data_IF_952446392085
#
_entry.id   IF_952446392085
#
_cell.length_a   1.000
_cell.length_b   1.000
_cell.length_c   1.000
_cell.angle_alpha   90.00
_cell.angle_beta   90.00
_cell.angle_gamma   90.00
#
_symmetry.space_group_name_H-M   'P 1'
#
loop_
_entity.id
_entity.type
_entity.pdbx_description
1 polymer ?
#
# COMPACT_ATOMS: atom_id res chain seq x y z
N UNK A 1 1.29 -32.41 60.94
CA UNK A 1 2.82 -32.66 61.69
C UNK A 1 3.25 -33.77 60.54
N UNK A 2 4.63 -34.00 60.33
CA UNK A 2 5.61 -35.04 60.55
C UNK A 2 5.21 -36.23 59.87
N UNK A 3 5.59 -37.51 59.09
CA UNK A 3 6.73 -36.94 58.86
C UNK A 3 6.84 -38.78 57.86
N UNK A 4 8.11 -38.30 57.06
CA UNK A 4 9.28 -39.12 56.08
C UNK A 4 9.01 -40.54 56.15
N UNK A 5 9.53 -41.39 54.80
CA UNK A 5 10.36 -41.98 54.63
C UNK A 5 10.27 -43.59 54.74
N UNK A 6 10.21 -44.31 53.83
CA UNK A 6 11.44 -45.40 53.86
C UNK A 6 10.72 -46.49 52.25
N UNK A 7 12.11 -46.29 51.39
CA UNK A 7 12.99 -47.24 50.78
C UNK A 7 12.55 -48.74 50.53
N UNK A 8 13.16 -48.94 49.22
CA UNK A 8 13.91 -50.16 48.97
C UNK A 8 12.75 -51.06 48.39
N UNK A 9 13.38 -51.92 46.98
CA UNK A 9 12.34 -53.14 45.92
C UNK A 9 12.70 -54.23 46.20
N UNK A 10 12.17 -54.99 45.99
CA UNK A 10 13.10 -55.51 45.01
C UNK A 10 12.46 -56.77 43.66
N UNK A 11 13.25 -57.18 42.66
CA UNK A 11 12.48 -57.85 41.81
C UNK A 11 12.14 -58.70 42.02
N UNK A 12 10.94 -59.50 40.68
CA UNK A 12 10.39 -60.77 40.19
C UNK A 12 10.83 -61.04 39.20
N UNK A 13 11.84 -61.09 37.62
CA UNK A 13 11.48 -61.92 36.76
C UNK A 13 10.19 -62.84 36.75
N UNK A 14 9.92 -62.92 35.42
CA UNK A 14 9.39 -63.86 34.92
C UNK A 14 9.77 -64.24 33.32
N UNK A 15 10.35 -64.92 33.22
CA UNK A 15 10.95 -65.56 31.91
C UNK A 15 10.22 -66.16 31.24
N UNK A 16 9.90 -66.18 29.74
CA UNK A 16 8.94 -66.49 28.65
C UNK A 16 9.84 -67.27 27.53
N UNK A 17 10.21 -68.27 27.61
CA UNK A 17 11.22 -69.17 26.37
C UNK A 17 9.84 -69.18 25.15
N UNK A 18 10.73 -68.82 24.32
CA UNK A 18 10.04 -69.17 23.03
C UNK A 18 11.47 -69.38 21.79
N UNK A 19 11.87 -70.46 21.17
CA UNK A 19 12.46 -71.10 20.08
C UNK A 19 12.96 -69.94 19.19
N UNK A 20 14.31 -70.26 19.20
CA UNK A 20 15.36 -69.85 18.09
C UNK A 20 15.42 -70.89 17.26
N UNK A 21 14.98 -70.25 16.17
CA UNK A 21 15.46 -70.75 14.57
C UNK A 21 16.77 -70.00 14.39
N UNK A 22 17.63 -70.55 13.93
CA UNK A 22 18.97 -69.79 13.97
C UNK A 22 18.38 -69.75 11.77
N UNK A 23 18.37 -68.51 10.98
CA UNK A 23 18.45 -67.97 10.18
C UNK A 23 19.92 -67.43 10.04
N UNK A 24 21.15 -68.00 9.76
CA UNK A 24 22.20 -66.93 8.87
C UNK A 24 21.68 -65.95 8.26
N UNK A 25 21.44 -64.34 8.99
CA UNK A 25 21.65 -63.39 8.18
C UNK A 25 23.07 -62.30 8.56
N UNK A 26 23.71 -62.43 7.57
CA UNK A 26 25.12 -61.40 7.51
C UNK A 26 24.90 -60.33 7.74
N UNK A 27 25.88 -59.59 8.48
CA UNK A 27 26.06 -58.47 9.43
C UNK A 27 26.56 -57.62 8.21
N UNK A 28 25.78 -56.67 7.65
CA UNK A 28 26.00 -55.35 6.72
C UNK A 28 26.50 -54.51 7.90
N UNK A 29 26.97 -53.53 8.12
CA UNK A 29 27.20 -52.28 9.22
C UNK A 29 26.39 -51.22 8.91
N UNK A 30 26.05 -51.15 10.02
CA UNK A 30 24.56 -50.07 9.97
C UNK A 30 25.29 -48.55 9.86
N UNK A 31 25.06 -47.99 8.49
CA UNK A 31 25.18 -46.92 8.44
C UNK A 31 24.17 -46.08 9.41
N UNK A 32 24.78 -44.92 10.24
CA UNK A 32 24.01 -44.05 11.05
C UNK A 32 23.59 -42.97 9.86
N UNK A 33 22.37 -42.87 9.70
CA UNK A 33 21.97 -41.80 8.57
C UNK A 33 22.07 -40.55 9.68
N UNK A 34 22.55 -39.78 9.21
CA UNK A 34 22.41 -38.54 9.93
C UNK A 34 20.80 -37.72 9.43
N UNK A 35 20.65 -37.31 10.57
CA UNK A 35 18.76 -36.44 10.29
C UNK A 35 18.74 -36.12 9.17
N UNK A 36 17.40 -36.23 8.12
CA UNK A 36 17.20 -35.54 7.41
C UNK A 36 16.93 -34.07 7.23
N UNK A 37 17.49 -32.95 6.72
CA UNK A 37 16.96 -31.72 6.93
C UNK A 37 16.06 -31.35 6.74
N UNK A 38 15.17 -30.70 7.56
CA UNK A 38 13.46 -29.87 7.85
C UNK A 38 13.50 -29.66 6.50
N UNK A 39 12.02 -30.57 6.18
CA UNK A 39 11.51 -29.87 4.78
C UNK A 39 11.34 -28.40 4.96
N UNK A 40 11.25 -27.13 3.55
CA UNK A 40 11.65 -26.05 3.95
C UNK A 40 9.94 -25.68 3.70
N UNK A 41 9.98 -24.26 4.65
CA UNK A 41 8.23 -24.28 4.67
C UNK A 41 7.85 -24.03 3.18
N UNK A 42 6.46 -24.95 3.19
CA UNK A 42 5.44 -24.86 2.29
C UNK A 42 5.69 -23.44 1.88
N UNK A 43 5.43 -22.96 0.39
CA UNK A 43 5.14 -21.47 -0.04
C UNK A 43 3.93 -21.13 0.47
N UNK A 44 4.05 -19.93 1.16
CA UNK A 44 2.78 -19.77 1.68
C UNK A 44 1.96 -19.60 0.71
N UNK A 45 0.23 -19.89 0.47
CA UNK A 45 -0.28 -20.09 -0.68
C UNK A 45 -1.23 -18.95 -0.85
N UNK A 46 -0.26 -17.97 -1.86
CA UNK A 46 -0.61 -17.17 -2.74
C UNK A 46 -1.82 -16.71 -2.68
N UNK A 47 -2.81 -15.58 -1.27
CA UNK A 47 -4.10 -15.20 -1.88
C UNK A 47 -4.32 -14.86 -3.14
N UNK A 48 -5.11 -15.50 -3.63
CA UNK A 48 -5.98 -15.65 -5.10
C UNK A 48 -6.53 -14.41 -5.46
N UNK A 49 -6.18 -13.46 -6.67
CA UNK A 49 -6.10 -11.84 -7.03
C UNK A 49 -7.41 -12.04 -7.23
N UNK A 50 -8.03 -10.35 -7.39
CA UNK A 50 -9.42 -10.20 -7.12
C UNK A 50 -9.85 -10.49 -8.51
N UNK A 51 -11.07 -11.41 -8.44
CA UNK A 51 -11.81 -11.85 -9.14
C UNK A 51 -12.30 -10.78 -10.32
N UNK A 52 -12.24 -10.74 -11.53
CA UNK A 52 -12.95 -9.73 -12.29
C UNK A 52 -14.30 -9.41 -12.12
N UNK A 53 -15.18 -8.27 -11.84
CA UNK A 53 -16.46 -8.08 -11.48
C UNK A 53 -16.69 -8.27 -9.68
N UNK A 54 -15.18 -8.27 -9.05
CA UNK A 54 -15.11 -8.03 -7.54
C UNK A 54 -16.07 -6.68 -6.99
N UNK A 55 -17.00 -6.97 -6.43
CA UNK A 55 -18.03 -5.82 -5.40
C UNK A 55 -17.16 -5.24 -4.56
N UNK A 56 -16.31 -4.08 -4.73
CA UNK A 56 -16.28 -3.00 -3.56
C UNK A 56 -17.21 -2.87 -2.25
N UNK A 57 -16.78 -2.49 -0.79
CA UNK A 57 -17.11 -1.88 0.12
C UNK A 57 -17.23 -0.26 -0.24
N UNK A 58 -18.67 -0.12 -0.31
CA UNK A 58 -19.14 1.33 0.28
C UNK A 58 -19.22 1.87 1.61
N UNK A 59 -18.45 2.48 2.55
CA UNK A 59 -18.48 2.63 3.79
C UNK A 59 -20.16 3.59 3.84
N UNK A 60 -19.79 3.92 4.79
CA UNK A 60 -20.65 4.90 5.50
C UNK A 60 -20.43 6.17 5.11
N UNK A 61 -21.37 7.29 4.27
CA UNK A 61 -21.09 8.24 3.62
C UNK A 61 -20.36 9.21 4.76
N UNK A 62 -19.41 10.01 4.03
CA UNK A 62 -18.80 11.42 4.88
C UNK A 62 -20.28 12.16 5.28
N UNK A 63 -20.36 12.62 6.82
CA UNK A 63 -21.25 13.39 6.90
C UNK A 63 -21.36 14.79 6.28
N UNK A 64 -20.29 15.36 5.89
CA UNK A 64 -20.15 16.89 5.00
C UNK A 64 -20.46 16.81 3.77
N UNK A 65 -20.50 15.13 3.04
CA UNK A 65 -20.61 14.84 1.63
C UNK A 65 -22.30 14.77 1.85
N UNK A 66 -23.02 14.13 2.69
CA UNK A 66 -24.50 14.41 3.01
C UNK A 66 -25.12 15.41 3.31
N UNK A 67 -24.85 16.60 3.80
CA UNK A 67 -25.01 17.59 4.22
C UNK A 67 -24.51 18.64 2.82
N UNK A 68 -23.55 18.57 2.41
CA UNK A 68 -23.51 19.43 1.00
C UNK A 68 -24.53 18.76 0.12
N UNK A 69 -24.25 17.60 -0.29
CA UNK A 69 -25.83 17.06 -0.90
C UNK A 69 -27.33 17.91 -0.63
N UNK A 70 -27.67 17.50 0.49
CA UNK A 70 -28.74 18.98 0.74
C UNK A 70 -29.03 20.08 0.65
N UNK A 71 -27.55 21.00 1.01
CA UNK A 71 -27.37 22.16 0.66
C UNK A 71 -28.14 22.54 -0.55
N UNK A 72 -26.93 21.68 -1.40
CA UNK A 72 -26.76 21.83 -2.97
C UNK A 72 -28.42 21.46 -3.76
N UNK A 73 -29.25 20.82 -2.89
CA UNK A 73 -30.53 20.37 -3.45
C UNK A 73 -31.33 21.54 -2.81
N UNK A 74 -31.18 21.92 -1.41
CA UNK A 74 -31.98 23.07 -1.57
C UNK A 74 -31.60 24.72 -1.88
N UNK A 75 -30.72 24.43 -2.54
CA UNK A 75 -29.91 25.13 -3.29
C UNK A 75 -30.57 25.51 -4.99
N UNK A 76 -30.87 24.21 -5.65
CA UNK A 76 -31.92 24.19 -6.60
C UNK A 76 -30.86 23.26 -7.47
N UNK A 77 -29.45 23.65 -6.79
CA UNK A 77 -28.46 23.01 -7.44
C UNK A 77 -28.38 21.06 -7.90
N UNK A 78 -29.59 20.86 -8.58
CA UNK A 78 -29.61 19.52 -7.91
C UNK A 78 -28.52 18.32 -9.24
N UNK A 79 -28.63 19.25 -10.02
CA UNK A 79 -26.82 18.46 -10.59
C UNK A 79 -25.88 18.16 -9.99
N UNK A 80 -25.42 19.31 -9.23
CA UNK A 80 -24.05 19.34 -8.46
C UNK A 80 -24.72 17.89 -6.78
N UNK A 81 -25.43 18.41 -6.57
CA UNK A 81 -26.03 17.40 -5.37
C UNK A 81 -26.08 15.99 -5.86
N UNK A 82 -26.46 15.68 -7.43
CA UNK A 82 -26.66 14.24 -7.59
C UNK A 82 -25.21 13.86 -7.69
N UNK A 83 -23.92 14.52 -7.97
CA UNK A 83 -22.41 14.72 -8.30
C UNK A 83 -21.93 13.91 -6.94
N UNK A 84 -22.28 14.62 -6.06
CA UNK A 84 -21.65 14.64 -4.49
C UNK A 84 -22.27 13.23 -3.92
N UNK A 85 -23.69 12.97 -3.96
CA UNK A 85 -24.16 11.76 -3.54
C UNK A 85 -23.66 10.54 -4.43
N UNK A 86 -23.38 10.84 -5.77
CA UNK A 86 -22.72 9.79 -6.37
C UNK A 86 -21.38 9.65 -5.84
N UNK A 87 -20.57 10.41 -6.04
CA UNK A 87 -18.82 10.59 -4.85
C UNK A 87 -19.37 9.83 -3.76
N UNK A 88 -20.07 10.02 -2.88
CA UNK A 88 -20.36 9.16 -1.68
C UNK A 88 -21.04 7.94 -1.91
N UNK A 89 -21.46 7.36 -2.79
CA UNK A 89 -21.96 6.41 -2.90
C UNK A 89 -20.89 5.18 -3.73
N UNK A 90 -20.40 5.49 -3.80
CA UNK A 90 -18.78 4.55 -5.15
C UNK A 90 -18.05 4.02 -4.02
N UNK A 91 -17.41 3.02 -3.86
CA UNK A 91 -17.01 2.31 -3.08
C UNK A 91 -15.56 3.15 -2.93
N UNK A 92 -15.02 3.09 -1.56
CA UNK A 92 -14.00 3.54 -0.83
C UNK A 92 -13.54 3.16 0.13
N UNK A 93 -12.13 3.30 0.48
CA UNK A 93 -11.39 2.53 1.66
C UNK A 93 -11.81 3.05 2.78
N UNK A 94 -11.81 2.24 3.92
CA UNK A 94 -11.85 2.78 5.35
C UNK A 94 -10.43 2.37 5.85
N UNK A 95 -10.33 4.31 6.68
CA UNK A 95 -9.28 4.21 6.97
C UNK A 95 -9.15 3.88 8.80
N UNK A 96 -7.86 3.15 9.11
CA UNK A 96 -7.89 3.04 10.43
C UNK A 96 -6.05 3.89 11.08
N UNK A 97 -6.58 4.86 11.83
CA UNK A 97 -5.40 5.83 12.02
C UNK A 97 -5.04 6.27 13.28
N UNK A 98 -5.50 5.92 14.43
CA UNK A 98 -5.53 5.92 15.98
C UNK A 98 -6.19 5.14 16.60
N UNK A 99 -6.01 5.40 17.92
CA UNK A 99 -7.02 4.23 18.80
C UNK A 99 -6.46 3.16 19.64
N UNK A 100 -6.58 3.17 20.75
CA UNK A 100 -6.12 1.89 21.25
C UNK A 100 -6.57 0.69 20.68
N UNK A 101 -5.74 -0.43 20.86
CA UNK A 101 -6.02 -2.18 20.22
C UNK A 101 -7.57 -2.33 20.54
N UNK A 102 -8.08 -1.84 21.89
CA UNK A 102 -9.64 -2.32 21.70
C UNK A 102 -10.45 -1.70 20.80
N UNK A 103 -10.33 -0.47 20.59
CA UNK A 103 -11.14 0.31 19.73
C UNK A 103 -10.51 0.20 18.28
N UNK A 104 -9.58 -0.33 17.25
CA UNK A 104 -9.49 -0.43 16.63
C UNK A 104 -10.01 -1.72 16.20
N UNK A 105 -9.82 -2.33 16.78
CA UNK A 105 -10.40 -4.12 16.68
C UNK A 105 -11.98 -4.04 16.55
N UNK A 106 -12.83 -3.12 17.10
CA UNK A 106 -14.27 -3.13 17.47
C UNK A 106 -14.54 -2.23 15.79
N UNK A 107 -13.37 -1.08 15.13
CA UNK A 107 -14.11 -1.18 14.20
C UNK A 107 -13.75 -1.33 12.85
N UNK A 108 -12.95 -2.40 13.35
CA UNK A 108 -12.44 -3.17 11.56
C UNK A 108 -12.83 -4.38 11.91
N UNK A 109 -13.81 -5.00 13.43
CA UNK A 109 -15.01 -5.63 13.25
C UNK A 109 -16.21 -5.57 12.60
N UNK A 110 -16.70 -4.08 13.05
CA UNK A 110 -17.96 -3.67 12.28
C UNK A 110 -17.61 -3.21 11.08
N UNK A 111 -16.75 -2.65 10.31
CA UNK A 111 -16.45 -2.75 8.73
C UNK A 111 -16.72 -4.27 7.99
N UNK A 112 -15.77 -4.89 8.69
CA UNK A 112 -15.64 -6.37 8.19
C UNK A 112 -17.35 -7.07 8.32
N UNK A 113 -17.90 -6.59 9.00
CA UNK A 113 -19.36 -6.67 9.04
C UNK A 113 -20.14 -6.31 8.42
N UNK A 114 -20.13 -4.91 7.75
CA UNK A 114 -20.74 -3.78 6.58
C UNK A 114 -20.86 -4.80 5.68
N UNK A 115 -19.51 -5.13 5.09
CA UNK A 115 -18.79 -5.43 3.55
C UNK A 115 -19.53 -7.18 3.91
N UNK A 116 -19.26 -7.84 4.71
CA UNK A 116 -20.28 -9.14 4.96
C UNK A 116 -21.59 -9.43 4.52
N UNK A 117 -22.37 -7.98 5.03
CA UNK A 117 -23.60 -7.95 4.78
C UNK A 117 -23.96 -7.54 3.52
N UNK A 118 -23.21 -6.80 2.80
CA UNK A 118 -23.17 -6.49 1.50
C UNK A 118 -22.58 -7.42 0.58
N UNK A 119 -22.31 -8.08 1.14
CA UNK A 119 -20.84 -9.36 0.00
C UNK A 119 -20.34 -8.46 -0.96
N UNK A 120 -19.79 -7.93 -0.58
CA UNK A 120 -18.88 -6.97 -0.97
C UNK A 120 -17.36 -7.07 -0.43
N UNK A 121 -16.10 -7.44 -0.98
CA UNK A 121 -14.61 -7.17 -0.59
C UNK A 121 -14.15 -5.54 -0.11
N UNK A 122 -14.13 -5.27 1.64
CA UNK A 122 -13.66 -4.07 2.13
C UNK A 122 -12.44 -3.92 1.55
N UNK A 123 -11.87 -2.51 1.23
CA UNK A 123 -10.22 -2.17 1.36
C UNK A 123 -9.85 -1.50 2.26
N UNK A 124 -9.25 -2.07 3.16
CA UNK A 124 -8.91 -0.69 4.39
C UNK A 124 -7.45 -0.50 4.59
N UNK A 125 -6.94 0.62 5.34
CA UNK A 125 -5.81 1.57 5.14
C UNK A 125 -5.59 1.14 6.73
N UNK A 126 -4.27 1.00 6.57
CA UNK A 126 -3.55 0.72 8.38
C UNK A 126 -2.58 1.95 7.71
N UNK A 127 -2.71 3.28 8.86
CA UNK A 127 -1.98 4.38 8.61
C UNK A 127 -1.38 4.75 10.04
N UNK A 128 -0.78 4.36 10.94
CA UNK A 128 -0.63 4.52 12.13
C UNK A 128 1.04 4.03 12.65
N UNK A 129 1.62 4.67 11.61
CA UNK A 129 3.71 3.87 12.45
C UNK A 129 3.86 4.90 13.05
N UNK A 130 5.04 5.10 13.85
CA UNK A 130 5.21 5.97 14.42
C UNK A 130 6.09 6.96 14.01
N UNK A 131 5.94 8.66 14.47
CA UNK A 131 6.69 9.67 13.52
C UNK A 131 5.66 9.74 12.02
N UNK A 132 4.82 9.25 11.84
CA UNK A 132 3.92 9.58 10.85
C UNK A 132 3.66 10.58 10.15
N UNK A 133 4.42 11.01 8.75
CA UNK A 133 3.71 11.89 8.17
C UNK A 133 5.14 12.95 8.35
N UNK A 134 6.33 12.79 8.85
CA UNK A 134 7.04 13.85 9.39
C UNK A 134 6.63 14.75 10.57
N UNK A 135 5.62 14.32 10.97
CA UNK A 135 4.71 15.05 11.91
C UNK A 135 4.02 16.51 10.71
N UNK A 136 3.91 16.17 9.73
CA UNK A 136 3.07 17.08 8.67
C UNK A 136 1.54 17.32 8.88
N UNK A 137 0.64 17.32 8.12
CA UNK A 137 -0.70 17.47 7.98
C UNK A 137 -1.67 16.79 8.74
N UNK A 138 -0.90 15.30 8.37
CA UNK A 138 -1.62 13.84 8.61
C UNK A 138 -0.80 13.48 9.77
N UNK A 139 0.05 14.00 10.24
CA UNK A 139 0.95 14.03 11.65
C UNK A 139 -0.10 12.92 13.26
N UNK A 140 0.61 12.11 13.65
CA UNK A 140 0.19 11.33 14.31
C UNK A 140 0.76 9.86 14.54
N UNK A 141 0.14 9.11 14.63
CA UNK A 141 0.61 8.15 15.11
C UNK A 141 1.41 7.27 16.07
N UNK A 142 1.24 6.02 16.27
CA UNK A 142 1.26 4.97 17.60
C UNK A 142 2.81 6.12 18.33
N UNK A 143 2.54 5.93 19.54
CA UNK A 143 3.91 6.35 20.55
C UNK A 143 5.48 5.90 20.45
N UNK A 144 5.42 4.50 19.64
CA UNK A 144 6.49 3.94 19.40
C UNK A 144 6.44 2.59 18.65
N UNK A 145 7.34 2.02 17.98
CA UNK A 145 7.21 0.46 17.62
C UNK A 145 6.16 -0.50 17.98
N UNK A 146 6.16 -0.93 19.74
CA UNK A 146 5.46 -1.71 20.79
C UNK A 146 4.02 -1.10 20.61
N UNK A 147 3.98 0.01 20.65
CA UNK A 147 2.34 0.76 20.77
C UNK A 147 1.72 0.48 19.56
N UNK A 148 2.72 0.73 18.43
CA UNK A 148 2.13 0.19 16.78
C UNK A 148 2.02 -1.12 16.51
N UNK A 149 2.90 -1.91 16.91
CA UNK A 149 2.52 -3.96 16.91
C UNK A 149 1.24 -4.13 17.57
N UNK A 150 1.14 -3.77 18.82
CA UNK A 150 0.48 -3.77 19.58
C UNK A 150 -1.60 -3.32 18.71
N UNK A 151 -1.18 -1.85 18.21
CA UNK A 151 -2.68 -1.51 17.30
C UNK A 151 -2.80 -2.06 16.47
N UNK A 152 -1.44 -2.82 15.34
CA UNK A 152 -2.00 -3.87 14.32
C UNK A 152 -2.73 -5.32 14.98
N UNK A 153 -2.16 -5.72 15.93
CA UNK A 153 -2.74 -7.16 16.18
C UNK A 153 -4.43 -6.73 16.60
N UNK A 154 -4.67 -5.21 17.36
CA UNK A 154 -5.69 -5.05 17.06
C UNK A 154 -7.04 -5.25 16.06
N UNK A 155 -6.21 -4.46 15.35
CA UNK A 155 -6.81 -4.29 14.17
C UNK A 155 -6.84 -5.93 13.20
N UNK A 156 -5.43 -6.51 13.25
CA UNK A 156 -6.15 -8.16 12.54
C UNK A 156 -6.67 -8.88 13.67
N UNK A 157 -6.88 -8.66 14.57
CA UNK A 157 -7.73 -9.35 15.70
C UNK A 157 -9.39 -9.27 15.32
N UNK A 158 -9.52 -7.88 14.41
CA UNK A 158 -10.80 -7.22 14.50
C UNK A 158 -11.56 -7.77 12.60
N UNK A 159 -10.47 -8.78 11.87
CA UNK A 159 -10.04 -9.29 10.47
C UNK A 159 -11.53 -10.20 10.53
N UNK A 160 -12.16 -10.84 9.25
CA UNK A 160 -12.95 -11.91 9.45
C UNK A 160 -11.91 -13.11 8.57
N UNK A 161 -11.70 -14.19 9.43
CA UNK A 161 -10.66 -15.74 8.66
C UNK A 161 -11.26 -15.55 7.04
N UNK A 162 -12.10 -15.86 7.28
CA UNK A 162 -13.43 -16.28 5.50
C UNK A 162 -13.44 -15.02 4.94
N UNK A 163 -13.07 -13.95 5.52
CA UNK A 163 -13.65 -13.19 3.86
C UNK A 163 -12.45 -12.47 3.49
N UNK A 164 -12.36 -12.23 1.64
CA UNK A 164 -11.03 -11.68 1.35
C UNK A 164 -11.35 -10.28 1.71
N UNK A 165 -10.28 -9.16 1.79
CA UNK A 165 -10.08 -8.03 2.05
C UNK A 165 -9.04 -7.93 1.61
N UNK A 166 -8.36 -6.46 1.05
CA UNK A 166 -8.00 -5.40 0.45
C UNK A 166 -7.06 -4.49 1.58
N UNK A 167 -6.29 -4.77 2.00
CA UNK A 167 -5.35 -3.83 2.80
C UNK A 167 -3.98 -3.07 2.23
N UNK A 168 -4.45 -2.04 2.71
CA UNK A 168 -3.31 -1.13 1.81
C UNK A 168 -2.52 -0.79 3.62
N UNK A 169 -1.19 -1.17 3.16
CA UNK A 169 -0.26 -0.74 4.76
C UNK A 169 0.69 0.77 4.75
N UNK A 170 0.50 1.43 5.61
CA UNK A 170 1.23 2.50 5.84
C UNK A 170 1.50 3.56 4.96
N UNK A 171 0.80 4.21 4.36
CA UNK A 171 0.63 5.37 3.32
C UNK A 171 1.80 6.28 3.67
N UNK A 172 2.77 6.79 3.01
CA UNK A 172 3.97 7.31 3.31
C UNK A 172 4.77 6.58 4.21
N UNK A 173 5.06 5.52 4.08
CA UNK A 173 5.65 4.78 5.48
C UNK A 173 6.82 4.79 4.76
N UNK A 174 7.43 3.38 3.38
CA UNK A 174 8.06 3.46 2.71
C UNK A 174 8.61 4.49 1.77
N UNK A 175 7.48 5.02 1.33
CA UNK A 175 8.12 6.73 0.37
C UNK A 175 8.45 7.55 1.03
N UNK A 176 8.06 8.01 2.73
CA UNK A 176 8.98 8.87 3.73
C UNK A 176 9.48 8.38 4.85
N UNK A 177 10.18 7.86 4.72
CA UNK A 177 11.40 7.19 5.57
C UNK A 177 11.44 8.37 6.91
N UNK A 178 11.72 7.87 8.42
CA UNK A 178 12.56 8.71 8.88
C UNK A 178 13.55 9.47 8.62
N UNK A 179 14.57 8.93 7.88
CA UNK A 179 15.80 9.86 7.88
C UNK A 179 15.53 10.39 6.27
N UNK A 180 14.22 10.76 5.81
CA UNK A 180 14.15 11.77 4.58
C UNK A 180 13.27 12.61 5.22
N UNK A 181 12.82 12.40 6.93
CA UNK A 181 12.44 13.77 7.27
C UNK A 181 13.17 15.01 7.24
N UNK A 182 13.15 16.65 7.40
CA UNK A 182 14.03 17.66 7.84
C UNK A 182 14.58 17.44 9.24
N UNK A 183 16.17 17.58 9.60
CA UNK A 183 16.35 17.57 10.95
C UNK A 183 15.56 18.50 11.84
N UNK A 184 15.49 17.97 12.56
CA UNK A 184 14.85 18.29 13.79
C UNK A 184 13.18 18.44 13.80
N UNK A 185 12.45 17.44 13.12
CA UNK A 185 11.37 17.48 12.90
C UNK A 185 10.71 16.50 13.80
N UNK A 186 11.46 15.82 14.10
CA UNK A 186 11.56 14.43 15.67
C UNK A 186 11.94 15.33 16.79
N UNK A 187 11.09 15.28 18.38
CA UNK A 187 11.96 15.69 19.37
C UNK A 187 12.81 14.95 19.71
N UNK A 188 14.70 15.36 20.49
CA UNK A 188 15.41 14.69 20.30
C UNK A 188 15.06 13.59 21.26
N UNK A 189 16.09 12.51 21.01
CA UNK A 189 15.78 11.05 21.44
C UNK A 189 14.26 10.55 21.19
N UNK A 190 13.54 11.20 20.50
CA UNK A 190 12.24 10.37 20.24
C UNK A 190 12.08 10.01 18.54
N UNK A 191 12.78 10.30 17.74
CA UNK A 191 12.77 10.22 16.53
C UNK A 191 12.62 8.35 16.27
N UNK A 192 11.91 8.27 15.08
CA UNK A 192 11.94 6.46 14.73
C UNK A 192 12.92 6.43 13.75
N UNK A 193 13.34 4.93 13.84
CA UNK A 193 14.63 5.01 12.82
C UNK A 193 14.13 4.34 11.59
N UNK A 194 14.52 4.04 10.57
CA UNK A 194 14.19 3.69 9.23
C UNK A 194 14.23 2.05 9.39
N UNK A 195 15.10 1.94 10.00
CA UNK A 195 15.13 0.47 10.52
C UNK A 195 13.60 -0.33 11.10
N UNK A 196 13.48 0.65 12.20
CA UNK A 196 12.16 0.83 12.30
C UNK A 196 11.02 0.34 12.09
N UNK A 197 10.93 1.68 11.20
CA UNK A 197 9.74 1.47 9.90
C UNK A 197 9.62 0.29 8.94
N UNK A 198 10.66 -0.37 8.68
CA UNK A 198 10.53 -1.37 7.70
C UNK A 198 10.40 -2.36 8.84
N UNK A 199 10.90 -2.53 10.04
CA UNK A 199 10.04 -3.61 10.52
C UNK A 199 8.77 -3.99 11.04
N UNK A 200 8.12 -2.66 11.38
CA UNK A 200 7.00 -2.04 11.42
C UNK A 200 5.78 -2.14 10.59
N UNK A 201 6.30 -1.94 9.02
CA UNK A 201 5.65 -2.46 7.89
C UNK A 201 5.16 -3.98 7.55
N UNK A 202 6.49 -4.70 7.55
CA UNK A 202 6.58 -6.02 7.62
C UNK A 202 5.95 -6.81 8.89
N UNK A 203 5.75 -6.23 9.70
CA UNK A 203 5.02 -6.72 11.06
C UNK A 203 3.51 -6.60 10.46
N UNK A 204 3.26 -5.78 10.02
CA UNK A 204 1.65 -5.00 9.99
C UNK A 204 1.53 -6.28 9.20
N UNK A 205 2.02 -6.24 7.76
CA UNK A 205 1.47 -7.55 6.61
C UNK A 205 1.18 -9.05 7.54
N UNK A 206 2.41 -9.35 7.92
CA UNK A 206 2.57 -10.78 8.51
C UNK A 206 1.39 -10.90 9.41
N UNK A 207 0.84 -9.36 10.29
CA UNK A 207 -0.08 -10.34 11.22
C UNK A 207 -1.52 -9.62 10.72
N UNK A 208 -1.39 -9.33 9.73
CA UNK A 208 -2.69 -9.31 8.41
C UNK A 208 -3.20 -10.56 7.79
N UNK A 209 -2.48 -11.24 7.52
CA UNK A 209 -2.24 -12.48 6.44
C UNK A 209 -2.29 -13.38 8.09
N UNK A 210 -2.17 -13.69 8.78
CA UNK A 210 -1.86 -14.70 9.81
C UNK A 210 -3.14 -14.59 10.41
N UNK A 211 -3.59 -13.28 10.47
CA UNK A 211 -4.97 -13.44 10.95
C UNK A 211 -6.05 -13.86 10.17
N UNK A 212 -5.91 -13.37 8.92
CA UNK A 212 -7.00 -13.84 7.88
C UNK A 212 -6.10 -14.40 6.67
N UNK A 213 -5.80 -15.40 5.98
CA UNK A 213 -5.11 -15.61 4.92
C UNK A 213 -5.79 -15.44 3.50
N UNK A 214 -7.28 -14.40 3.55
CA UNK A 214 -7.66 -13.92 2.30
C UNK A 214 -7.31 -12.80 2.27
N UNK A 215 -7.04 -11.80 3.00
CA UNK A 215 -6.07 -10.61 3.25
C UNK A 215 -5.35 -10.71 1.62
N UNK A 216 -5.20 -9.42 1.11
CA UNK A 216 -4.49 -9.30 -0.20
C UNK A 216 -3.89 -7.89 0.74
N UNK A 217 -2.35 -7.87 1.15
CA UNK A 217 -1.71 -7.36 1.77
C UNK A 217 -1.03 -6.24 0.53
N UNK A 218 -0.65 -4.96 0.19
CA UNK A 218 -0.35 -4.58 -0.18
C UNK A 218 0.72 -3.11 0.25
N UNK A 219 1.59 -2.86 0.35
CA UNK A 219 2.48 -2.16 0.79
C UNK A 219 2.62 -0.96 0.11
N UNK A 220 2.42 0.30 0.60
CA UNK A 220 2.49 1.73 -0.21
C UNK A 220 3.83 1.88 -0.39
N UNK A 221 3.88 2.29 -2.01
CA UNK A 221 5.48 2.45 -2.77
C UNK A 221 5.22 3.99 -3.13
N UNK A 222 4.06 4.94 -2.50
CA UNK A 222 4.41 6.21 -3.36
C UNK A 222 3.73 6.49 -4.37
N UNK A 223 4.46 7.05 -5.51
CA UNK A 223 3.94 7.26 -6.95
C UNK A 223 5.05 7.85 -7.61
N UNK A 224 5.00 7.89 -8.90
CA UNK A 224 5.73 8.09 -10.39
C UNK A 224 6.42 9.45 -10.34
N UNK A 225 5.84 10.46 -9.45
CA UNK A 225 6.27 11.41 -9.13
C UNK A 225 7.42 11.78 -7.86
N UNK A 226 7.66 10.49 -7.09
CA UNK A 226 8.27 10.78 -6.01
C UNK A 226 9.77 9.55 -5.93
N UNK A 227 9.36 8.30 -6.06
CA UNK A 227 10.41 8.03 -6.15
C UNK A 227 11.39 7.33 -7.77
N UNK A 228 12.74 7.07 -7.49
CA UNK A 228 12.90 6.66 -8.64
C UNK A 228 12.29 4.40 -8.68
N UNK A 229 12.15 3.74 -9.65
CA UNK A 229 11.71 2.29 -9.54
C UNK A 229 13.21 2.04 -8.55
N UNK A 230 14.26 1.86 -9.01
CA UNK A 230 15.19 1.35 -7.69
C UNK A 230 15.05 1.57 -6.48
N UNK A 231 14.99 2.85 -6.31
CA UNK A 231 14.73 3.43 -4.82
C UNK A 231 13.74 2.91 -3.84
N UNK A 232 12.67 2.89 -4.72
CA UNK A 232 11.41 2.00 -3.96
C UNK A 232 11.42 0.60 -4.19
N UNK A 233 11.85 -0.11 -4.95
CA UNK A 233 12.15 -1.33 -4.69
C UNK A 233 13.01 -1.91 -3.69
N UNK A 234 14.09 -1.11 -3.35
CA UNK A 234 15.19 -1.41 -2.49
C UNK A 234 14.41 -1.14 -1.05
N UNK A 235 13.45 0.00 -0.88
CA UNK A 235 12.68 -0.06 0.43
C UNK A 235 11.79 -1.02 0.02
N UNK A 236 11.18 -1.91 -0.74
CA UNK A 236 10.11 -2.35 -1.03
C UNK A 236 10.41 -4.26 -0.36
N UNK A 237 11.97 -4.20 -1.01
CA UNK A 237 12.17 -5.77 -0.71
C UNK A 237 13.07 -5.48 1.24
N UNK A 238 13.46 -4.93 1.27
CA UNK A 238 14.05 -4.23 2.57
C UNK A 238 12.74 -4.79 3.69
N UNK A 239 11.33 -3.91 3.44
CA UNK A 239 10.14 -4.61 3.99
C UNK A 239 9.77 -5.66 3.56
N UNK A 240 10.38 -6.93 3.20
CA UNK A 240 9.93 -7.98 2.66
C UNK A 240 8.49 -8.39 1.40
N UNK A 241 8.85 -7.09 0.70
CA UNK A 241 7.07 -7.19 -0.14
C UNK A 241 6.94 -8.50 -0.89
N UNK A 242 8.18 -9.57 -0.71
CA UNK A 242 7.91 -10.50 -1.47
C UNK A 242 7.05 -12.00 -0.92
N UNK A 243 7.04 -11.10 0.50
CA UNK A 243 5.99 -12.24 1.16
C UNK A 243 4.39 -11.81 1.42
N UNK A 244 4.46 -10.77 0.40
CA UNK A 244 3.05 -10.04 0.17
C UNK A 244 2.50 -10.31 -0.74
N UNK A 245 0.69 -9.46 -0.95
CA UNK A 245 0.55 -9.27 -2.53
C UNK A 245 1.13 -8.29 -3.50
N UNK A 246 1.84 -7.66 -2.94
CA UNK A 246 2.63 -6.68 -4.10
C UNK A 246 2.33 -5.04 -2.91
N UNK A 247 2.17 -4.10 -3.92
CA UNK A 247 2.62 -2.32 -3.50
C UNK A 247 1.32 -1.99 -4.00
N UNK A 248 1.16 -0.93 -2.96
CA UNK A 248 -0.38 0.31 -3.55
C UNK A 248 0.69 1.27 -3.95
N UNK A 249 -0.05 2.29 -4.69
CA UNK A 249 0.72 3.50 -5.52
C UNK A 249 -0.68 4.67 -5.19
N UNK A 250 -0.24 5.48 -5.74
CA UNK A 250 -0.77 7.12 -5.88
C UNK A 250 -1.79 7.36 -4.31
N UNK A 251 -1.74 6.67 -3.18
CA UNK A 251 -2.39 6.53 -2.44
C UNK A 251 -2.70 8.24 -2.05
N UNK A 252 -3.76 8.84 -1.98
CA UNK A 252 -3.76 10.26 -1.91
C UNK A 252 -3.26 10.97 -2.98
N UNK A 253 -3.02 10.71 -3.99
CA UNK A 253 -2.58 11.48 -4.90
C UNK A 253 -2.41 11.38 -6.43
N UNK A 254 -2.64 11.88 -7.31
CA UNK A 254 -2.87 12.87 -8.86
C UNK A 254 -2.21 12.20 -9.96
N UNK A 255 -1.30 11.38 -9.90
CA UNK A 255 -0.65 10.73 -10.85
C UNK A 255 -1.52 10.33 -12.06
N UNK A 256 -1.07 10.10 -13.20
CA UNK A 256 -2.23 9.49 -14.49
C UNK A 256 -2.42 8.00 -13.89
N UNK A 257 -2.86 7.74 -14.29
CA UNK A 257 -3.22 6.12 -14.08
C UNK A 257 -2.63 4.74 -15.03
N UNK A 258 -2.42 5.69 -16.25
CA UNK A 258 -1.71 4.90 -17.00
C UNK A 258 0.18 4.75 -16.91
N UNK A 259 0.13 6.25 -16.09
CA UNK A 259 1.51 6.17 -15.57
C UNK A 259 2.03 4.93 -14.79
N UNK A 260 0.87 4.97 -13.47
CA UNK A 260 1.41 4.30 -12.44
C UNK A 260 1.15 2.61 -12.57
N UNK A 261 0.40 2.54 -13.22
CA UNK A 261 0.56 0.85 -13.91
C UNK A 261 1.38 0.50 -14.74
N UNK A 262 1.78 1.43 -15.75
CA UNK A 262 3.71 1.32 -16.27
C UNK A 262 4.72 1.04 -15.22
N UNK A 263 4.59 1.67 -14.06
CA UNK A 263 5.64 2.23 -13.17
C UNK A 263 5.32 1.34 -12.33
N UNK A 264 4.36 1.00 -11.94
CA UNK A 264 4.04 -0.67 -10.86
C UNK A 264 4.54 -2.09 -11.60
N UNK A 265 4.44 -2.13 -12.45
CA UNK A 265 4.99 -3.24 -13.87
C UNK A 265 6.46 -2.90 -13.70
N UNK A 266 7.18 -1.79 -13.76
CA UNK A 266 8.76 -1.95 -13.27
C UNK A 266 8.79 -2.07 -11.59
N UNK A 267 8.57 -1.44 -10.88
CA UNK A 267 8.70 -2.10 -10.00
C UNK A 267 8.41 -3.28 -9.60
N UNK A 268 7.81 -4.49 -9.87
CA UNK A 268 7.34 -5.70 -10.03
C UNK A 268 9.48 -6.09 -10.70
N UNK A 269 9.29 -5.65 -12.18
CA UNK A 269 9.97 -6.46 -12.75
C UNK A 269 11.68 -6.41 -12.02
N UNK A 270 11.22 -5.13 -11.71
CA UNK A 270 12.90 -5.08 -10.65
C UNK A 270 13.51 -5.65 -9.50
N UNK A 271 12.18 -5.69 -8.86
CA UNK A 271 11.68 -6.67 -7.18
C UNK A 271 12.56 -8.26 -7.71
N UNK A 272 12.10 -8.47 -9.26
CA UNK A 272 12.12 -9.65 -9.81
C UNK A 272 13.65 -10.16 -10.03
N UNK A 273 14.51 -9.22 -10.37
CA UNK A 273 15.80 -9.39 -10.80
C UNK A 273 16.83 -8.40 -9.87
N UNK A 274 16.25 -8.00 -8.56
CA UNK A 274 17.48 -7.00 -7.60
C UNK A 274 17.76 -8.13 -6.75
N UNK A 275 19.45 -7.86 -6.48
CA UNK A 275 19.73 -8.88 -5.99
C UNK A 275 19.30 -8.48 -4.50
N UNK A 276 19.48 -9.64 -3.31
CA UNK A 276 18.87 -9.07 -1.92
C UNK A 276 19.93 -8.49 -1.33
N UNK A 277 21.29 -8.11 -1.79
CA UNK A 277 22.12 -7.43 -0.85
C UNK A 277 22.55 -5.97 -2.12
N UNK A 278 21.25 -5.64 -2.44
CA UNK A 278 21.32 -4.50 -3.33
C UNK A 278 21.33 -3.36 -2.45
N UNK A 279 21.84 -2.23 -2.09
CA UNK A 279 21.56 -0.99 -1.21
C UNK A 279 21.38 0.39 -2.06
N UNK A 280 20.70 0.97 -2.31
CA UNK A 280 20.79 2.26 -3.22
C UNK A 280 20.85 3.12 -2.88
N UNK A 281 21.39 4.04 -3.82
CA UNK A 281 22.93 4.79 -3.57
C UNK A 281 24.33 4.39 -3.37
N UNK A 282 24.13 3.35 -2.72
CA UNK A 282 25.17 2.88 -2.76
C UNK A 282 26.02 2.00 -4.29
N UNK A 283 25.20 1.17 -4.44
CA UNK A 283 25.36 -0.08 -5.68
C UNK A 283 25.01 0.99 -6.85
N UNK A 284 25.21 0.30 -8.12
CA UNK A 284 24.79 0.95 -9.38
C UNK A 284 23.28 0.21 -9.68
N UNK A 285 22.23 1.40 -9.48
CA UNK A 285 20.82 0.89 -9.84
C UNK A 285 20.56 -0.28 -11.11
N UNK A 286 20.66 -1.15 -11.01
CA UNK A 286 20.26 -2.00 -12.44
C UNK A 286 18.75 -1.65 -12.63
N UNK A 287 17.86 -0.95 -11.82
CA UNK A 287 16.63 -1.12 -12.66
C UNK A 287 16.52 0.44 -14.01
N UNK A 288 15.62 0.01 -15.08
CA UNK A 288 15.56 1.10 -16.09
C UNK A 288 14.40 2.12 -15.09
N UNK A 289 14.72 2.94 -14.92
CA UNK A 289 13.40 3.64 -14.55
C UNK A 289 13.00 5.54 -15.35
N UNK A 290 12.00 5.89 -14.85
CA UNK A 290 11.40 7.10 -15.68
C UNK A 290 12.07 8.25 -15.72
N UNK A 291 13.52 8.76 -15.16
CA UNK A 291 14.22 9.50 -14.80
C UNK A 291 15.05 9.45 -16.04
N UNK A 292 15.21 8.32 -17.05
CA UNK A 292 16.15 7.54 -18.07
C UNK A 292 15.40 6.73 -18.95
N UNK A 293 14.75 7.35 -20.07
CA UNK A 293 13.95 6.24 -20.99
C UNK A 293 14.76 5.92 -22.04
N UNK A 294 16.21 5.95 -22.20
CA UNK A 294 16.65 5.41 -23.04
C UNK A 294 17.08 3.71 -23.46
N UNK A 295 16.97 3.03 -24.41
CA UNK A 295 17.04 1.80 -24.34
C UNK A 295 17.45 1.63 -25.84
N UNK A 296 17.19 0.12 -26.39
CA UNK A 296 17.75 -0.21 -27.46
C UNK A 296 16.47 0.02 -29.00
N UNK A 297 15.39 0.83 -28.48
CA UNK A 297 14.90 0.91 -29.57
C UNK A 297 15.02 2.73 -29.54
N UNK A 298 15.99 3.34 -29.25
CA UNK A 298 16.05 4.50 -29.13
C UNK A 298 17.58 4.79 -29.48
N UNK A 299 18.71 3.76 -29.23
CA UNK A 299 20.23 3.86 -29.31
C UNK A 299 20.76 3.80 -28.12
N UNK A 300 19.94 4.09 -27.18
CA UNK A 300 20.19 4.17 -25.72
C UNK A 300 20.25 5.61 -25.97
N UNK A 301 19.71 6.55 -26.59
CA UNK A 301 19.28 7.86 -26.15
C UNK A 301 18.17 8.02 -25.52
N UNK A 302 18.27 9.06 -24.40
CA UNK A 302 17.23 8.89 -23.44
C UNK A 302 16.90 10.43 -22.56
N UNK A 303 15.86 11.12 -22.61
CA UNK A 303 15.42 11.83 -21.52
C UNK A 303 14.34 11.73 -20.43
N UNK A 304 14.43 12.29 -19.10
CA UNK A 304 13.07 11.99 -18.28
C UNK A 304 11.99 11.91 -19.02
N UNK A 305 11.12 11.20 -18.23
CA UNK A 305 9.65 11.21 -18.92
C UNK A 305 8.81 12.53 -18.30
N UNK A 306 8.31 13.26 -18.99
CA UNK A 306 7.75 14.29 -18.13
C UNK A 306 6.15 13.49 -17.50
N UNK A 307 6.15 14.13 -16.17
CA UNK A 307 4.98 13.61 -15.30
C UNK A 307 3.82 13.78 -15.86
N UNK A 308 3.38 15.16 -16.60
CA UNK A 308 2.26 15.66 -16.80
C UNK A 308 1.85 15.30 -18.21
N UNK A 309 2.59 14.06 -18.76
CA UNK A 309 2.17 13.57 -19.97
C UNK A 309 1.46 11.69 -19.50
N UNK A 310 0.26 11.35 -20.71
CA UNK A 310 0.44 10.03 -20.05
C UNK A 310 1.09 9.18 -21.03
N UNK A 311 1.66 8.53 -20.60
CA UNK A 311 3.11 7.50 -20.85
C UNK A 311 2.39 6.32 -21.43
N UNK A 312 3.06 6.20 -23.08
CA UNK A 312 3.01 4.81 -23.94
C UNK A 312 4.16 4.48 -24.66
N UNK A 313 4.33 3.05 -25.03
CA UNK A 313 5.13 2.41 -25.68
C UNK A 313 5.04 2.91 -27.14
N UNK A 314 3.94 3.22 -27.58
CA UNK A 314 3.92 3.78 -28.42
C UNK A 314 3.79 5.38 -29.11
N UNK A 315 4.09 6.22 -27.70
CA UNK A 315 4.06 7.81 -27.78
C UNK A 315 5.37 8.36 -28.87
N UNK A 316 4.38 8.63 -29.58
CA UNK A 316 5.79 9.60 -30.46
C UNK A 316 6.74 10.83 -30.13
N UNK A 317 6.37 11.56 -29.16
CA UNK A 317 6.84 12.32 -28.00
C UNK A 317 8.09 11.29 -26.86
N UNK A 318 9.63 11.70 -27.52
CA UNK A 318 9.87 11.17 -26.41
C UNK A 318 9.91 11.09 -24.86
N UNK A 319 9.31 12.06 -24.37
CA UNK A 319 8.85 12.50 -22.69
C UNK A 319 7.91 11.79 -22.83
N UNK A 320 7.38 10.77 -23.63
CA UNK A 320 6.12 9.99 -23.18
C UNK A 320 6.50 8.86 -23.27
N UNK A 321 7.41 8.02 -24.38
CA UNK A 321 7.95 6.83 -24.96
C UNK A 321 8.59 6.21 -23.80
N UNK A 322 7.89 5.05 -23.29
CA UNK A 322 8.17 4.19 -22.49
C UNK A 322 8.82 2.97 -23.29
N UNK A 323 8.99 2.89 -24.57
CA UNK A 323 9.43 1.78 -25.02
C UNK A 323 10.81 1.04 -24.66
N UNK A 324 12.07 1.50 -24.80
CA UNK A 324 13.45 2.18 -24.10
C UNK A 324 13.31 1.03 -22.67
N UNK A 325 12.52 1.79 -21.84
CA UNK A 325 12.81 1.40 -20.87
C UNK A 325 12.00 -0.54 -20.40
N UNK A 326 10.97 -0.21 -21.36
CA UNK A 326 10.23 -1.81 -21.17
C UNK A 326 10.91 -3.25 -21.72
N UNK A 327 12.05 -2.23 -23.07
CA UNK A 327 13.00 -3.07 -23.49
C UNK A 327 14.13 -3.68 -22.66
N UNK A 328 14.65 -2.65 -21.78
CA UNK A 328 15.78 -3.04 -20.76
C UNK A 328 15.02 -4.49 -19.82
N UNK A 329 13.77 -3.71 -19.70
CA UNK A 329 13.62 -5.06 -18.36
C UNK A 329 13.01 -6.31 -19.00
N UNK A 330 12.56 -6.35 -20.80
CA UNK A 330 12.85 -7.92 -21.21
C UNK A 330 13.74 -8.21 -21.74
N UNK A 331 15.30 -7.15 -21.44
CA UNK A 331 16.52 -8.18 -21.46
C UNK A 331 17.03 -8.56 -20.18
N UNK A 332 16.50 -7.68 -19.09
CA UNK A 332 17.12 -8.28 -17.92
C UNK A 332 16.48 -9.70 -16.87
N UNK A 333 15.23 -9.32 -17.60
CA UNK A 333 14.38 -10.65 -16.90
C UNK A 333 14.50 -11.95 -17.60
N UNK A 334 14.92 -12.12 -18.69
CA UNK A 334 14.74 -12.95 -19.62
C UNK A 334 13.82 -14.52 -19.48
N UNK A 335 14.00 -15.44 -18.59
CA UNK A 335 12.73 -15.71 -18.24
C UNK A 335 11.97 -16.10 -16.70
N UNK A 336 12.68 -14.72 -16.17
CA UNK A 336 12.02 -14.78 -14.20
C UNK A 336 10.55 -13.69 -14.65
N UNK A 337 9.66 -14.37 -13.89
CA UNK A 337 8.45 -13.90 -14.14
C UNK A 337 8.15 -12.72 -12.95
N UNK A 338 8.00 -11.44 -13.01
CA UNK A 338 7.87 -10.02 -12.12
C UNK A 338 6.17 -10.91 -11.22
N UNK A 339 6.03 -10.84 -10.19
CA UNK A 339 5.07 -11.61 -9.27
C UNK A 339 4.62 -10.49 -8.21
N UNK A 340 4.82 -9.07 -7.88
CA UNK A 340 4.26 -8.28 -7.08
C UNK A 340 3.36 -7.35 -7.70
N UNK A 341 2.08 -7.79 -7.30
CA UNK A 341 0.83 -7.37 -8.11
C UNK A 341 0.66 -5.86 -7.53
N UNK A 342 0.00 -5.03 -8.10
CA UNK A 342 -0.24 -3.62 -7.57
C UNK A 342 -1.71 -3.36 -8.06
N UNK A 343 -2.17 -2.10 -7.11
CA UNK A 343 -3.42 -1.51 -6.71
C UNK A 343 -3.18 -0.23 -6.85
N UNK A 344 -3.97 0.68 -7.46
CA UNK A 344 -3.60 1.91 -8.06
C UNK A 344 -4.60 2.97 -7.30
N UNK A 345 -4.55 4.05 -6.07
CA UNK A 345 -5.58 4.75 -6.20
C UNK A 345 -5.88 5.70 -7.10
N UNK A 346 -6.90 5.46 -7.44
CA UNK A 346 -7.55 6.56 -8.78
C UNK A 346 -8.55 7.38 -8.27
N UNK A 347 -8.83 7.67 -6.92
CA UNK A 347 -9.42 8.28 -6.30
C UNK A 347 -9.65 10.11 -6.69
N UNK A 348 -8.61 10.51 -6.83
CA UNK A 348 -8.71 12.20 -7.48
C UNK A 348 -7.68 12.19 -9.03
N UNK A 349 -7.31 11.14 -9.31
CA UNK A 349 -6.25 11.50 -10.70
C UNK A 349 -6.83 11.64 -11.78
N UNK A 350 -8.24 11.74 -12.14
CA UNK A 350 -8.48 11.58 -13.19
C UNK A 350 -8.14 12.98 -14.82
N UNK A 351 -7.65 13.97 -13.93
CA UNK A 351 -6.72 15.15 -14.53
C UNK A 351 -5.45 15.09 -14.42
N UNK A 352 -4.69 14.10 -14.09
CA UNK A 352 -3.69 13.64 -13.84
C UNK A 352 -2.90 15.02 -12.61
N UNK A 353 -1.62 15.14 -12.47
CA UNK A 353 -0.74 15.43 -11.81
C UNK A 353 -1.12 17.10 -11.74
N UNK A 354 -0.99 18.42 -10.89
CA UNK A 354 -1.06 19.75 -11.39
C UNK A 354 0.48 19.92 -11.61
N UNK A 355 0.08 20.90 -12.87
CA UNK A 355 1.67 21.73 -12.93
C UNK A 355 0.89 23.30 -12.64
N UNK A 356 1.70 23.84 -10.98
CA UNK A 356 1.58 25.44 -11.11
C UNK A 356 2.70 25.37 -11.73
N UNK A 357 2.88 27.23 -11.94
CA UNK A 357 3.74 28.03 -13.04
C UNK A 357 4.78 28.24 -12.24
N UNK A 358 6.07 27.72 -13.14
CA UNK A 358 7.03 27.83 -12.13
C UNK A 358 7.92 28.88 -11.55
N UNK A 359 8.18 29.04 -10.20
CA UNK A 359 8.63 30.02 -9.44
C UNK A 359 7.26 30.89 -9.09
N UNK A 360 5.78 30.24 -9.09
CA UNK A 360 4.82 30.63 -8.23
C UNK A 360 4.85 30.72 -6.77
N UNK A 361 5.31 29.51 -6.47
CA UNK A 361 5.69 29.05 -4.81
C UNK A 361 6.35 29.23 -4.51
N UNK A 362 6.63 28.88 -2.97
CA UNK A 362 7.96 28.34 -2.28
C UNK A 362 8.24 27.03 -2.57
N UNK A 363 6.76 26.14 -2.16
CA UNK A 363 6.56 25.11 -2.34
C UNK A 363 4.85 24.99 -2.50
N UNK A 364 5.17 24.60 -3.75
CA UNK A 364 3.90 24.51 -4.44
C UNK A 364 2.93 23.18 -3.61
N UNK A 365 3.54 22.25 -2.98
CA UNK A 365 2.49 21.34 -2.49
C UNK A 365 1.66 20.47 -3.24
N UNK A 366 1.87 19.74 -4.20
CA UNK A 366 1.13 19.58 -5.74
C UNK A 366 0.58 18.31 -5.04
N UNK A 367 0.83 17.84 -4.27
CA UNK A 367 0.05 16.99 -3.25
C UNK A 367 -1.14 17.40 -2.49
N UNK A 368 -1.13 18.57 -2.11
CA UNK A 368 -1.86 19.09 -1.33
C UNK A 368 -3.06 20.04 -1.71
N UNK A 369 -4.65 19.71 -1.55
CA UNK A 369 -5.92 19.85 -2.21
C UNK A 369 -5.27 20.97 -3.97
N UNK A 370 -4.58 20.23 -4.55
CA UNK A 370 -4.49 21.16 -5.92
C UNK A 370 -6.15 21.19 -6.65
N UNK A 371 -5.77 22.40 -7.26
CA UNK A 371 -7.02 22.96 -7.97
C UNK A 371 -7.05 21.81 -9.17
N UNK A 372 -8.58 21.94 -9.91
CA UNK A 372 -8.58 21.57 -11.06
C UNK A 372 -8.42 19.98 -11.46
N UNK A 373 -8.08 19.41 -10.09
CA UNK A 373 -8.03 17.78 -10.40
C UNK A 373 -9.64 17.36 -10.38
N UNK A 374 -9.78 15.83 -10.57
CA UNK A 374 -11.05 15.73 -11.23
C UNK A 374 -11.18 13.74 -10.69
N UNK A 375 -12.24 13.21 -10.32
CA UNK A 375 -12.55 12.25 -9.45
C UNK A 375 -11.82 11.09 -10.97
N UNK A 376 -10.86 10.38 -10.55
CA UNK A 376 -10.64 9.06 -11.70
C UNK A 376 -11.15 7.62 -12.15
N UNK A 377 -10.82 6.67 -12.78
CA UNK A 377 -11.64 5.84 -12.56
C UNK A 377 -12.50 5.48 -11.56
N UNK A 378 -13.51 4.57 -11.49
CA UNK A 378 -14.25 4.02 -10.06
C UNK A 378 -13.55 2.58 -10.19
N UNK A 379 -13.36 2.21 -8.76
CA UNK A 379 -12.92 1.22 -7.97
C UNK A 379 -13.73 0.08 -8.63
N UNK A 380 -12.27 -1.02 -9.71
CA UNK A 380 -12.46 -2.02 -10.34
C UNK A 380 -11.05 -2.96 -10.33
N UNK A 381 -12.12 -4.23 -9.75
CA UNK A 381 -10.60 -5.49 -10.14
C UNK A 381 -10.27 -5.87 -11.63
N UNK A 382 -9.54 -6.17 -11.74
CA UNK A 382 -8.47 -6.62 -13.00
C UNK A 382 -9.24 -5.38 -14.18
N UNK A 383 -8.28 -4.30 -14.15
CA UNK A 383 -8.88 -2.93 -14.81
C UNK A 383 -8.74 -3.05 -16.05
N UNK A 384 -7.49 -3.16 -16.29
CA UNK A 384 -6.94 -3.64 -17.63
C UNK A 384 -6.15 -5.01 -17.92
N UNK A 385 -6.10 -5.18 -19.08
CA UNK A 385 -5.57 -6.35 -19.73
C UNK A 385 -3.95 -6.39 -20.04
N UNK A 386 -3.75 -4.97 -20.13
CA UNK A 386 -2.29 -4.37 -20.70
C UNK A 386 -1.47 -4.41 -19.56
N UNK A 387 -1.91 -4.40 -18.18
CA UNK A 387 -1.10 -4.63 -17.03
C UNK A 387 -1.64 -5.29 -15.92
N UNK A 388 -1.35 -6.68 -16.56
CA UNK A 388 -1.95 -8.08 -15.47
C UNK A 388 -1.53 -8.16 -14.14
N UNK A 389 -0.31 -7.29 -13.82
CA UNK A 389 0.27 -7.52 -12.56
C UNK A 389 -1.06 -6.16 -11.89
N UNK A 390 -1.80 -5.27 -12.29
CA UNK A 390 -2.65 -4.38 -11.46
C UNK A 390 -3.97 -4.82 -10.99
N UNK A 391 -4.47 -5.61 -10.18
CA UNK A 391 -5.39 -6.47 -9.38
C UNK A 391 -6.18 -5.52 -9.61
N UNK A 392 -5.79 -3.93 -9.11
CA UNK A 392 -7.08 -3.16 -8.71
C UNK A 392 -7.02 -1.97 -9.31
N UNK A 393 -8.08 -1.20 -9.70
CA UNK A 393 -8.13 0.17 -9.46
C UNK A 393 -8.74 0.44 -7.64
N UNK A 394 -8.55 1.47 -6.69
CA UNK A 394 -9.33 1.58 -5.73
C UNK A 394 -9.51 3.21 -5.59
N UNK A 395 -10.60 3.29 -4.71
CA UNK A 395 -10.46 4.81 -4.40
C UNK A 395 -10.05 4.51 -2.68
N UNK A 396 -8.50 4.81 -2.77
CA UNK A 396 -8.27 4.77 -1.66
C UNK A 396 -8.53 5.68 -0.37
N UNK A 397 -8.02 7.26 -0.90
CA UNK A 397 -8.09 8.56 -0.55
C UNK A 397 -9.80 8.57 -0.59
N UNK A 398 -10.83 8.94 0.57
CA UNK A 398 -11.80 9.57 0.54
C UNK A 398 -12.08 10.97 -0.42
N UNK A 399 -12.37 10.83 -1.71
CA UNK A 399 -12.45 12.00 -2.61
C UNK A 399 -13.81 13.30 -1.95
N UNK A 400 -13.13 14.17 -1.52
CA UNK A 400 -13.78 15.49 -0.61
C UNK A 400 -13.47 15.66 0.52
N UNK A 401 -12.56 14.85 1.01
CA UNK A 401 -11.86 15.19 2.48
C UNK A 401 -10.42 15.85 2.17
N UNK A 402 -10.19 16.96 2.78
CA UNK A 402 -9.08 17.63 2.82
C UNK A 402 -7.61 16.77 2.93
N UNK A 403 -6.40 17.24 2.10
CA UNK A 403 -5.06 16.78 2.69
C UNK A 403 -4.55 17.40 3.86
N UNK A 404 -5.27 18.97 4.16
CA UNK A 404 -4.46 19.60 5.40
C UNK A 404 -4.23 21.10 5.04
N UNK A 405 -4.09 22.42 5.27
CA UNK A 405 -4.00 23.40 5.65
C UNK A 405 -2.79 23.85 4.39
N UNK A 406 -3.07 23.94 3.20
CA UNK A 406 -2.19 24.24 1.68
C UNK A 406 -2.03 25.16 1.49
N UNK A 407 -0.81 25.82 2.48
CA UNK A 407 -0.49 27.19 2.55
C UNK A 407 0.54 27.74 1.01
N UNK A 408 1.16 26.79 0.39
CA UNK A 408 2.03 26.60 -0.68
C UNK A 408 3.44 27.70 -0.04
N UNK A 409 4.03 27.12 1.35
CA UNK A 409 4.61 27.17 1.48
C UNK A 409 5.36 29.31 2.13
N UNK A 410 3.95 29.93 1.91
CA UNK A 410 4.03 31.00 2.01
C UNK A 410 4.29 31.49 3.62
N UNK A 411 5.34 32.00 4.00
CA UNK A 411 5.77 32.59 4.93
C UNK A 411 4.34 33.22 5.53
N UNK A 412 3.86 32.79 7.03
CA UNK A 412 2.93 33.50 7.84
C UNK A 412 1.75 33.40 7.02
N UNK A 413 1.19 32.51 6.06
CA UNK A 413 0.03 32.23 5.84
C UNK A 413 -0.72 31.18 6.25
N UNK A 414 -2.01 31.17 6.87
CA UNK A 414 -3.21 30.27 6.07
C UNK A 414 -3.73 29.70 5.52
N UNK A 415 -3.78 30.52 4.86
CA UNK A 415 -5.03 30.55 3.69
C UNK A 415 -4.09 29.68 2.19
N UNK A 416 -4.87 29.16 1.54
CA UNK A 416 -4.31 28.79 -0.21
C UNK A 416 -4.69 29.49 -0.74
N UNK A 417 -4.09 29.94 -1.50
CA UNK A 417 -4.36 31.14 -2.10
C UNK A 417 -4.84 31.16 -4.16
N UNK A 418 -4.64 29.55 -3.94
CA UNK A 418 -5.59 28.62 -5.14
C UNK A 418 -7.15 28.34 -5.00
N UNK A 419 -7.29 28.47 -3.39
CA UNK A 419 -9.01 27.94 -3.18
C UNK A 419 -9.70 29.83 -3.20
N UNK A 420 -8.90 30.83 -3.40
CA UNK A 420 -9.59 31.54 -3.18
C UNK A 420 -8.86 32.58 -2.35
N UNK A 421 -8.21 31.74 -1.65
CA UNK A 421 -7.18 32.41 -0.18
C UNK A 421 -8.28 32.06 0.90
N UNK A 422 -9.19 31.19 0.89
CA UNK A 422 -9.02 30.10 2.20
C UNK A 422 -8.60 29.56 3.38
N UNK A 423 -8.93 29.58 4.43
CA UNK A 423 -8.08 28.18 5.00
C UNK A 423 -8.96 26.86 4.23
N UNK A 424 -8.45 25.87 4.09
CA UNK A 424 -8.27 24.68 3.85
C UNK A 424 -8.95 24.06 5.17
N UNK A 425 -10.05 22.89 5.12
CA UNK A 425 -10.28 21.98 6.32
C UNK A 425 -9.25 21.22 6.66
N UNK A 426 -8.85 21.05 8.21
CA UNK A 426 -7.62 20.11 8.33
C UNK A 426 -8.19 18.95 8.15
N UNK A 427 -7.00 18.09 7.68
CA UNK A 427 -6.90 16.90 7.26
C UNK A 427 -7.51 15.96 7.20
N UNK A 428 -8.34 15.20 6.61
CA UNK A 428 -9.91 14.25 6.63
C UNK A 428 -10.86 14.79 6.77
N UNK A 429 -10.93 16.21 6.93
CA UNK A 429 -12.14 16.99 7.26
C UNK A 429 -12.72 17.26 5.56
N UNK A 430 -14.03 17.30 5.87
CA UNK A 430 -14.82 17.44 4.68
C UNK A 430 -14.86 19.09 3.61
N UNK A 431 -14.09 19.09 2.75
CA UNK A 431 -14.06 20.28 1.84
C UNK A 431 -14.87 20.26 0.85
N UNK A 432 -16.09 21.02 0.87
CA UNK A 432 -17.21 21.19 0.20
C UNK A 432 -16.93 21.61 -1.41
N UNK A 433 -15.98 22.47 -1.65
CA UNK A 433 -15.00 23.13 -2.74
C UNK A 433 -14.57 22.23 -3.75
N UNK A 434 -13.65 21.57 -3.33
CA UNK A 434 -12.75 20.55 -3.30
C UNK A 434 -13.99 19.76 -3.85
N UNK A 435 -14.39 18.94 -2.97
CA UNK A 435 -15.49 17.47 -3.40
C UNK A 435 -15.92 17.64 -4.85
N UNK A 436 -16.85 18.90 -5.09
CA UNK A 436 -17.71 19.19 -6.33
C UNK A 436 -16.52 19.71 -7.27
N UNK A 437 -15.78 20.05 -7.20
CA UNK A 437 -14.75 20.41 -8.33
C UNK A 437 -14.51 18.56 -8.79
N UNK A 438 -13.94 18.21 -8.00
CA UNK A 438 -13.35 16.57 -8.17
C UNK A 438 -14.68 16.01 -8.70
N UNK A 439 -15.69 15.98 -8.54
CA UNK A 439 -17.07 15.38 -9.17
C UNK A 439 -17.18 15.55 -10.43
N UNK A 440 -17.21 17.16 -10.36
CA UNK A 440 -17.73 17.58 -11.94
C UNK A 440 -16.36 17.38 -12.99
N UNK A 441 -15.09 17.60 -12.49
CA UNK A 441 -13.78 17.38 -13.39
C UNK A 441 -13.58 15.90 -13.63
N UNK A 442 -14.89 14.86 -13.25
CA UNK A 442 -14.11 13.83 -13.26
C UNK A 442 -13.91 12.44 -14.91
N UNK A 443 -12.74 12.04 -14.87
CA UNK A 443 -13.02 11.39 -15.95
C UNK A 443 -12.32 10.01 -15.89
N UNK A 444 -13.33 8.93 -16.07
CA UNK A 444 -14.43 9.10 -16.86
C UNK A 444 -15.52 10.03 -16.15
N UNK A 445 -16.33 10.82 -16.73
CA UNK A 445 -17.46 11.47 -16.17
C UNK A 445 -18.55 10.75 -15.03
N UNK A 446 -18.59 11.03 -13.99
CA UNK A 446 -19.48 10.57 -12.94
C UNK A 446 -20.77 10.58 -13.55
N UNK A 447 -21.40 9.59 -14.00
CA UNK A 447 -22.78 9.38 -14.12
C UNK A 447 -23.94 8.44 -14.06
#
# INVERSE_FOLDING_TARGET
>A
MFSSSLRRGRAALLAVTATVTVGQVALAPAATAAPAPAPAPAPVTEAQPLAPGTRFTTPVPDPGAVQQTIDLARADRFRDAALIAREAATPQAMWFTDGTPKEVRQEVRRASALARATRSVPTFVVYNVPGRDCSQYSAGGAADDAAYRAWIDGFAAGLMRDQQVVVVVEPDGLALMPGDCPPGTYPEGTAPTDAGRLADIAYAGEAIERANPNALVYLDAGHTGWHNVGSIADRLQDAGVAEFQGLALNTSNYQYTPNLAQYGTWISECLAVLPATYVHGVDADPCPNQYWNGGPANGYVGDALDPFQQWSDTATDPLANTLGINQRYDELLGDVEPTAHVVIDTSRNGQGPWAPAEGTYPDPQTWCNPPGRGLGPRPQAAPDAAFPLVDAYLWVKTPGQSDGSCNRGIAGSTTDPEWGGITDPAAGAWFPEQALELAQLAVPPLR
#
